data_IF_286213405003
#
_entry.id   IF_286213405003
#
_cell.length_a   1.000
_cell.length_b   1.000
_cell.length_c   1.000
_cell.angle_alpha   90.00
_cell.angle_beta   90.00
_cell.angle_gamma   90.00
#
_symmetry.space_group_name_H-M   'P 1'
#
loop_
_entity.id
_entity.type
_entity.pdbx_description
1 polymer ?
#
# COMPACT_ATOMS: atom_id res chain seq x y z
N UNK A 1 3.85 21.18 7.07
CA UNK A 1 4.11 20.04 7.87
C UNK A 1 2.97 19.29 6.05
N UNK A 2 3.33 17.96 5.77
CA UNK A 2 2.50 17.38 4.86
C UNK A 2 1.28 16.83 5.31
N UNK A 3 0.06 16.89 4.43
CA UNK A 3 -1.37 16.47 5.26
C UNK A 3 -1.02 14.91 4.34
N UNK A 4 -1.91 13.94 5.73
CA UNK A 4 -2.46 12.79 4.43
C UNK A 4 -3.74 12.29 5.00
N UNK A 5 -4.80 11.48 4.49
CA UNK A 5 -5.48 10.86 4.43
C UNK A 5 -5.64 9.56 4.70
N UNK A 6 -6.75 8.94 5.37
CA UNK A 6 -7.05 7.47 5.39
C UNK A 6 -7.34 6.51 4.12
N UNK A 7 -6.87 5.26 3.76
CA UNK A 7 -7.11 4.55 2.75
C UNK A 7 -7.10 3.38 3.66
N UNK A 8 -7.99 2.38 2.17
CA UNK A 8 -7.84 0.61 2.70
C UNK A 8 -6.91 0.23 1.09
N UNK A 9 -6.72 -0.95 1.40
CA UNK A 9 -5.76 -1.39 0.51
C UNK A 9 -6.31 -2.81 -0.09
N UNK A 10 -6.14 -3.66 -0.74
CA UNK A 10 -6.86 -4.97 -1.36
C UNK A 10 -6.42 -5.81 -0.48
N UNK A 11 -5.08 -5.69 0.35
CA UNK A 11 -4.63 -6.18 1.51
C UNK A 11 -5.01 -5.59 3.33
N UNK A 12 -6.31 -4.76 3.44
CA UNK A 12 -6.83 -4.79 4.34
C UNK A 12 -7.69 -5.83 4.41
N UNK A 13 -7.95 -6.89 3.15
CA UNK A 13 -8.73 -8.31 3.03
C UNK A 13 -8.11 -8.85 1.86
N UNK A 14 -7.07 -9.40 2.44
CA UNK A 14 -6.45 -10.41 1.82
C UNK A 14 -7.25 -12.36 2.16
N UNK A 15 -8.10 -12.72 2.97
CA UNK A 15 -8.67 -13.80 2.31
C UNK A 15 -9.86 -13.55 1.98
N UNK A 16 -10.43 -12.09 1.78
CA UNK A 16 -11.83 -12.11 1.19
C UNK A 16 -11.49 -12.12 -0.35
N UNK A 17 -9.80 -11.36 -0.47
CA UNK A 17 -9.34 -11.49 -1.58
C UNK A 17 -8.76 -13.15 -2.70
N UNK A 18 -8.74 -14.04 -1.75
CA UNK A 18 -8.80 -15.16 -1.89
C UNK A 18 -6.90 -15.27 -2.00
N UNK A 19 -6.26 -14.13 -1.08
CA UNK A 19 -4.75 -14.69 -1.01
C UNK A 19 -4.45 -16.29 -0.45
N UNK A 20 -5.16 -16.96 0.54
CA UNK A 20 -4.81 -18.30 0.60
C UNK A 20 -5.24 -18.94 -0.38
N UNK A 21 -5.06 -20.10 -0.74
CA UNK A 21 -5.37 -21.02 -1.78
C UNK A 21 -6.14 -22.05 -0.86
N UNK A 22 -5.86 -22.19 0.34
CA UNK A 22 -6.55 -23.39 1.02
C UNK A 22 -8.04 -23.01 1.82
N UNK A 23 -8.29 -21.77 1.82
CA UNK A 23 -9.42 -20.73 2.00
C UNK A 23 -9.88 -19.77 1.34
N UNK A 24 -10.44 -20.30 0.14
CA UNK A 24 -10.96 -19.30 -0.75
C UNK A 24 -12.38 -19.46 -0.63
N UNK A 25 -12.76 -18.02 -0.67
CA UNK A 25 -14.06 -17.56 -0.78
C UNK A 25 -14.80 -17.92 -2.17
N UNK A 26 -16.16 -18.70 -1.84
CA UNK A 26 -16.98 -18.77 -3.06
C UNK A 26 -16.92 -17.37 -3.88
N UNK A 27 -17.31 -16.27 -3.37
CA UNK A 27 -16.91 -14.77 -4.04
C UNK A 27 -16.14 -13.87 -3.39
N UNK A 28 -14.60 -13.94 -4.38
CA UNK A 28 -13.79 -12.85 -3.82
C UNK A 28 -13.47 -11.84 -3.68
N UNK A 29 -13.11 -11.38 -3.65
CA UNK A 29 -13.55 -9.24 -3.31
C UNK A 29 -12.91 -9.35 -4.82
N UNK A 30 -13.83 -8.30 -5.06
CA UNK A 30 -13.89 -7.24 -6.29
C UNK A 30 -13.18 -6.03 -6.72
N UNK A 31 -12.94 -5.29 -7.61
CA UNK A 31 -12.71 -3.91 -7.44
C UNK A 31 -13.77 -3.09 -7.01
N UNK A 32 -15.10 -3.19 -7.56
CA UNK A 32 -15.94 -2.48 -6.58
C UNK A 32 -16.86 -2.99 -5.60
N UNK A 33 -15.88 -3.89 -4.74
CA UNK A 33 -16.26 -4.51 -3.55
C UNK A 33 -15.55 -4.06 -2.89
N UNK A 34 -14.02 -3.86 -3.35
CA UNK A 34 -13.34 -2.83 -2.49
C UNK A 34 -13.79 -1.80 -2.29
N UNK A 35 -14.21 -0.95 -3.48
CA UNK A 35 -14.81 0.75 -3.34
C UNK A 35 -15.74 0.32 -2.31
N UNK A 36 -16.84 -0.47 -2.22
CA UNK A 36 -17.96 -0.32 -1.16
C UNK A 36 -17.90 -1.09 0.17
N UNK A 37 -16.14 -1.15 0.56
CA UNK A 37 -15.52 -1.53 1.81
C UNK A 37 -15.30 -0.19 2.09
N UNK A 38 -14.56 0.69 1.73
CA UNK A 38 -14.03 1.93 1.74
C UNK A 38 -15.50 2.95 2.11
N UNK A 39 -16.38 2.92 1.39
CA UNK A 39 -17.58 3.28 1.89
C UNK A 39 -17.95 3.24 2.74
N UNK A 40 -18.20 1.92 3.07
CA UNK A 40 -18.88 1.47 4.81
C UNK A 40 -17.92 1.68 5.63
N UNK A 41 -16.68 1.83 5.66
CA UNK A 41 -15.45 1.94 6.41
C UNK A 41 -15.40 3.80 6.73
N UNK A 42 -16.31 4.31 5.78
CA UNK A 42 -16.19 6.11 5.53
C UNK A 42 -14.37 6.49 5.70
N UNK A 43 -14.01 5.85 4.39
CA UNK A 43 -12.44 6.28 4.01
C UNK A 43 -12.45 6.56 2.36
N UNK A 44 -11.72 7.54 2.38
CA UNK A 44 -11.77 8.54 0.93
C UNK A 44 -10.94 7.69 -0.05
N UNK A 45 -9.87 6.47 -0.09
CA UNK A 45 -8.95 6.40 -0.40
C UNK A 45 -8.95 4.59 -0.68
N UNK A 46 -8.60 3.84 -1.87
CA UNK A 46 -8.53 3.15 -2.42
C UNK A 46 -7.21 2.77 -2.67
N UNK A 47 -6.61 1.19 -2.46
CA UNK A 47 -5.19 1.08 -3.15
C UNK A 47 -5.44 -0.55 -3.72
N UNK A 48 -5.68 -0.85 -4.74
CA UNK A 48 -5.38 -1.96 -5.56
C UNK A 48 -4.18 -2.38 -5.32
N UNK A 49 -3.97 -3.89 -4.84
CA UNK A 49 -2.71 -4.03 -4.49
C UNK A 49 -2.65 -5.21 -5.57
N UNK A 50 -1.43 -6.03 -5.82
CA UNK A 50 -0.86 -7.08 -6.39
C UNK A 50 -1.93 -8.75 -6.21
N UNK A 51 -2.46 -8.56 -5.02
CA UNK A 51 -3.60 -9.78 -4.45
C UNK A 51 -4.44 -9.20 -5.06
N UNK A 52 -5.08 -8.19 -6.31
CA UNK A 52 -6.36 -7.87 -6.89
C UNK A 52 -5.73 -6.97 -8.35
N UNK A 53 -4.97 -7.98 -9.24
CA UNK A 53 -4.04 -7.32 -10.65
C UNK A 53 -5.23 -7.03 -11.42
N UNK A 54 -4.72 -5.91 -11.91
CA UNK A 54 -5.33 -5.65 -13.55
C UNK A 54 -4.98 -5.76 -14.58
N UNK A 55 -3.99 -6.88 -14.87
CA UNK A 55 -3.46 -6.99 -16.20
C UNK A 55 -4.13 -7.69 -17.05
N UNK A 56 -5.42 -8.30 -16.82
CA UNK A 56 -5.98 -8.71 -17.68
C UNK A 56 -7.47 -7.91 -18.22
N UNK A 57 -7.57 -6.53 -17.18
CA UNK A 57 -8.69 -6.28 -17.31
C UNK A 57 -9.02 -5.07 -18.87
N UNK A 58 -10.13 -5.31 -19.40
CA UNK A 58 -10.50 -4.59 -20.19
C UNK A 58 -10.66 -2.83 -20.32
N UNK A 59 -10.53 -1.99 -20.97
CA UNK A 59 -10.46 -0.79 -21.47
C UNK A 59 -12.30 -0.27 -20.47
N UNK A 60 -13.09 -1.34 -20.93
CA UNK A 60 -15.07 -0.52 -20.71
C UNK A 60 -14.33 -1.43 -18.73
N UNK A 61 -13.96 -2.38 -18.62
CA UNK A 61 -13.86 -2.36 -17.12
C UNK A 61 -13.11 -1.48 -16.38
N UNK A 62 -12.05 -0.80 -16.50
CA UNK A 62 -11.38 -0.07 -16.40
C UNK A 62 -12.38 1.33 -15.89
N UNK A 63 -12.81 1.53 -17.11
CA UNK A 63 -13.97 2.93 -17.20
C UNK A 63 -14.99 2.45 -16.43
N UNK A 64 -15.66 1.54 -16.05
CA UNK A 64 -16.36 1.09 -14.79
C UNK A 64 -15.90 1.48 -13.60
N UNK A 65 -14.90 1.03 -13.44
CA UNK A 65 -14.61 0.65 -11.97
C UNK A 65 -13.94 2.55 -11.77
N UNK A 66 -13.24 3.34 -13.00
CA UNK A 66 -13.13 4.89 -12.23
C UNK A 66 -14.28 5.50 -12.19
N UNK A 67 -15.54 5.00 -12.85
CA UNK A 67 -17.22 5.75 -13.06
C UNK A 67 -17.73 5.61 -10.99
N UNK A 68 -17.41 4.03 -11.05
CA UNK A 68 -18.05 3.83 -10.20
C UNK A 68 -17.67 4.16 -8.87
N UNK A 69 -16.12 4.94 -8.63
CA UNK A 69 -15.65 5.27 -7.11
C UNK A 69 -15.37 6.73 -7.60
N UNK A 70 -15.65 7.54 -8.43
CA UNK A 70 -16.23 8.91 -9.27
C UNK A 70 -17.41 9.16 -8.41
N UNK A 71 -18.48 8.23 -8.69
CA UNK A 71 -19.87 9.04 -8.46
C UNK A 71 -19.66 8.82 -6.52
N UNK A 72 -18.62 7.58 -6.17
CA UNK A 72 -18.81 7.51 -4.66
C UNK A 72 -17.39 8.38 -4.11
N UNK A 73 -16.96 9.50 -4.48
CA UNK A 73 -16.33 10.31 -3.96
C UNK A 73 -14.84 9.47 -3.69
N UNK A 74 -14.53 8.43 -3.86
CA UNK A 74 -13.26 8.05 -3.20
C UNK A 74 -12.56 7.99 -4.56
N UNK A 75 -11.20 8.26 -4.24
CA UNK A 75 -9.63 8.32 -4.56
C UNK A 75 -9.28 6.93 -5.17
N UNK A 76 -8.71 6.85 -6.05
CA UNK A 76 -8.23 5.43 -6.17
C UNK A 76 -6.78 5.23 -6.56
N UNK A 77 -5.94 4.19 -6.29
CA UNK A 77 -4.52 4.09 -6.26
C UNK A 77 -4.37 2.46 -6.59
N UNK A 78 -3.05 2.57 -7.91
CA UNK A 78 -2.87 1.52 -8.14
C UNK A 78 -1.88 0.67 -7.54
N UNK A 79 -1.00 -0.88 -7.64
CA UNK A 79 -0.40 -1.41 -7.14
C UNK A 79 0.13 -2.40 -8.19
N UNK A 80 1.08 -2.55 -8.48
CA UNK A 80 1.73 -4.28 -8.85
C UNK A 80 3.06 -4.85 -8.09
N UNK A 81 3.24 -5.87 -8.72
CA UNK A 81 4.64 -6.30 -7.76
C UNK A 81 5.29 -7.15 -9.24
N UNK A 82 6.34 -6.74 -9.17
CA UNK A 82 7.40 -7.50 -10.63
C UNK A 82 7.41 -6.30 -11.52
N UNK A 83 8.65 -5.08 -11.32
CA UNK A 83 8.41 -4.09 -12.20
C UNK A 83 9.72 -4.22 -13.36
N UNK A 84 8.76 -5.12 -14.04
CA UNK A 84 9.99 -5.27 -15.39
C UNK A 84 9.46 -4.22 -16.28
N UNK A 85 9.94 -4.08 -17.40
CA UNK A 85 9.58 -2.61 -18.22
C UNK A 85 8.26 -3.34 -18.71
N UNK A 86 7.94 -3.84 -19.56
CA UNK A 86 6.15 -4.26 -20.07
C UNK A 86 5.34 -3.90 -19.33
N UNK A 87 5.51 -4.56 -17.83
CA UNK A 87 4.80 -4.57 -17.11
C UNK A 87 4.73 -3.11 -16.29
N UNK A 88 5.77 -2.81 -15.89
CA UNK A 88 5.26 -0.81 -15.37
C UNK A 88 4.54 0.12 -16.35
N UNK A 89 4.85 0.18 -17.69
CA UNK A 89 4.54 0.44 -18.89
C UNK A 89 2.93 0.15 -18.67
N UNK A 90 2.66 -1.28 -19.08
CA UNK A 90 1.42 -1.57 -19.11
C UNK A 90 0.44 -0.98 -17.47
N UNK A 91 1.13 -1.09 -16.47
CA UNK A 91 0.51 -0.21 -15.40
C UNK A 91 0.52 1.05 -15.11
N UNK A 92 1.18 1.50 -15.80
CA UNK A 92 1.37 3.30 -16.24
C UNK A 92 -0.20 3.68 -17.00
N UNK A 93 -0.66 3.30 -17.66
CA UNK A 93 -1.68 3.14 -19.18
C UNK A 93 -3.01 2.69 -18.10
N UNK A 94 -2.74 1.56 -17.32
CA UNK A 94 -3.94 1.31 -16.43
C UNK A 94 -4.17 2.18 -15.55
N UNK A 95 -3.40 2.80 -14.60
CA UNK A 95 -2.86 3.81 -13.39
C UNK A 95 -3.72 5.10 -14.46
N UNK A 96 -3.45 5.68 -15.49
CA UNK A 96 -3.89 7.04 -16.61
C UNK A 96 -4.99 6.74 -16.87
N UNK A 97 -5.80 5.42 -17.02
CA UNK A 97 -7.00 5.17 -17.43
C UNK A 97 -8.14 5.52 -16.98
N UNK A 98 -7.45 4.74 -14.80
CA UNK A 98 -8.32 4.89 -13.79
C UNK A 98 -8.56 6.49 -13.26
N UNK A 99 -7.80 7.47 -13.93
CA UNK A 99 -7.68 8.31 -13.80
C UNK A 99 -6.61 8.57 -11.96
N UNK A 100 -6.08 8.05 -11.38
CA UNK A 100 -5.37 7.53 -10.41
C UNK A 100 -3.82 8.64 -10.46
N UNK A 101 -3.30 9.07 -9.74
CA UNK A 101 -2.31 9.95 -8.95
C UNK A 101 -0.93 9.47 -8.94
N UNK A 102 -1.00 7.94 -8.19
CA UNK A 102 -0.50 7.45 -7.70
C UNK A 102 -0.07 5.94 -8.18
N UNK A 103 0.59 5.24 -8.39
CA UNK A 103 1.28 3.83 -9.03
C UNK A 103 1.60 3.11 -7.57
N UNK A 104 1.96 2.36 -6.64
CA UNK A 104 2.42 1.49 -5.80
C UNK A 104 3.10 0.45 -6.52
N UNK A 105 4.58 0.54 -6.44
CA UNK A 105 5.15 -1.17 -7.28
C UNK A 105 6.37 -1.53 -6.11
N UNK A 106 6.00 -2.76 -6.00
CA UNK A 106 7.44 -3.81 -5.49
C UNK A 106 8.18 -4.02 -6.49
N UNK A 107 9.54 -3.90 -6.21
CA UNK A 107 10.59 -4.36 -7.57
C UNK A 107 10.56 -5.42 -7.79
N UNK A 108 10.46 -6.55 -6.99
CA UNK A 108 10.62 -8.00 -7.44
C UNK A 108 8.87 -8.28 -7.29
N UNK A 109 9.55 -9.75 -8.32
CA UNK A 109 8.48 -10.81 -8.27
C UNK A 109 9.02 -12.45 -8.66
N UNK A 110 8.63 -13.47 -8.25
CA UNK A 110 8.88 -14.81 -8.61
C UNK A 110 9.94 -14.61 -9.75
N UNK A 111 10.59 -15.06 -9.81
CA UNK A 111 11.80 -15.35 -10.71
C UNK A 111 11.76 -13.80 -11.44
N UNK A 112 11.97 -12.52 -10.84
CA UNK A 112 12.32 -11.56 -11.23
C UNK A 112 12.90 -10.58 -10.32
N UNK A 113 14.62 -10.95 -9.78
CA UNK A 113 15.11 -9.71 -8.69
C UNK A 113 16.03 -8.99 -9.27
N UNK A 114 15.77 -8.16 -9.77
CA UNK A 114 17.00 -7.47 -10.97
C UNK A 114 17.26 -6.27 -9.81
N UNK A 115 18.75 -6.41 -10.29
CA UNK A 115 19.48 -5.83 -8.93
C UNK A 115 19.28 -3.81 -9.24
N UNK A 116 20.00 -2.94 -8.29
CA UNK A 116 19.55 -2.06 -8.10
C UNK A 116 19.54 -0.77 -9.50
N UNK A 117 20.67 -0.86 -10.28
CA UNK A 117 20.83 -0.59 -11.14
C UNK A 117 19.99 -0.48 -12.42
N UNK A 118 19.61 -1.73 -12.11
CA UNK A 118 18.00 -2.57 -13.19
C UNK A 118 17.16 -1.89 -12.84
N UNK A 119 16.67 -1.85 -12.02
CA UNK A 119 15.49 -0.75 -11.75
C UNK A 119 15.52 0.57 -11.72
N UNK A 120 16.63 1.10 -11.19
CA UNK A 120 16.92 2.73 -11.18
C UNK A 120 17.02 3.07 -13.14
N UNK A 121 17.56 2.30 -13.86
CA UNK A 121 17.41 2.10 -15.71
C UNK A 121 15.87 1.59 -16.15
N UNK A 122 14.99 0.81 -15.55
CA UNK A 122 13.48 0.70 -16.11
C UNK A 122 13.03 1.87 -15.31
N UNK A 123 12.86 2.80 -14.15
CA UNK A 123 12.30 3.24 -13.53
C UNK A 123 12.56 4.74 -14.83
N UNK A 124 13.87 5.12 -14.93
CA UNK A 124 14.41 6.27 -15.67
C UNK A 124 13.81 6.00 -17.19
N UNK A 125 13.40 5.20 -17.62
CA UNK A 125 12.67 4.90 -18.80
C UNK A 125 11.79 5.02 -19.45
N UNK A 126 10.86 5.02 -17.75
CA UNK A 126 9.35 5.51 -18.34
C UNK A 126 9.00 6.98 -17.56
N UNK A 127 9.96 7.56 -17.29
CA UNK A 127 9.98 8.77 -16.76
C UNK A 127 9.31 9.77 -17.61
N UNK A 128 9.63 9.76 -18.87
CA UNK A 128 8.38 10.88 -19.65
C UNK A 128 6.70 10.29 -19.62
N UNK A 129 6.65 8.99 -19.33
CA UNK A 129 5.06 8.72 -19.27
C UNK A 129 4.27 9.39 -18.00
N UNK A 130 5.73 9.04 -16.70
CA UNK A 130 5.14 9.62 -16.09
C UNK A 130 4.76 10.71 -15.67
N UNK A 131 5.78 11.87 -16.14
CA UNK A 131 4.97 13.51 -16.60
C UNK A 131 3.59 13.37 -17.57
N UNK A 132 3.73 12.96 -18.55
CA UNK A 132 2.43 13.07 -19.75
C UNK A 132 1.03 12.75 -18.70
N UNK A 133 1.27 12.05 -17.64
CA UNK A 133 -0.17 11.69 -17.13
C UNK A 133 0.22 12.09 -15.64
N UNK A 134 1.01 12.92 -15.06
CA UNK A 134 0.83 13.24 -13.69
C UNK A 134 0.93 12.37 -12.78
N UNK A 135 1.39 11.62 -12.99
CA UNK A 135 1.86 10.13 -12.21
C UNK A 135 2.18 9.76 -11.68
N UNK A 136 2.41 9.49 -9.96
CA UNK A 136 3.48 9.26 -9.09
C UNK A 136 3.89 7.74 -8.70
N UNK A 137 4.93 7.67 -9.10
CA UNK A 137 5.27 5.66 -8.57
C UNK A 137 5.86 5.83 -7.50
N UNK A 138 5.00 5.21 -6.74
CA UNK A 138 5.60 4.79 -5.09
C UNK A 138 6.57 3.64 -5.40
N UNK A 139 7.72 3.66 -4.83
CA UNK A 139 8.59 2.11 -4.61
C UNK A 139 8.61 1.79 -3.10
N UNK A 140 7.75 0.32 -2.95
CA UNK A 140 7.42 0.38 -1.75
C UNK A 140 9.10 -0.79 -1.55
N UNK A 141 9.16 -0.42 0.55
CA UNK A 141 10.08 -1.12 1.02
C UNK A 141 9.53 -2.39 1.04
N UNK A 142 10.24 -3.40 0.50
CA UNK A 142 9.88 -4.41 0.16
C UNK A 142 10.81 -6.07 0.22
N UNK A 143 10.93 -6.80 1.71
CA UNK A 143 12.11 -7.76 1.67
C UNK A 143 13.68 -7.99 1.59
N UNK A 144 14.18 -7.18 0.51
CA UNK A 144 15.55 -7.18 -0.11
C UNK A 144 16.49 -6.27 0.23
N UNK A 145 15.89 -5.04 -0.10
CA UNK A 145 16.93 -3.84 0.14
C UNK A 145 16.62 -3.06 1.54
N UNK A 146 17.51 -2.70 2.26
CA UNK A 146 17.72 -1.84 3.29
C UNK A 146 17.38 -0.08 2.79
N UNK A 147 16.45 0.32 3.80
CA UNK A 147 15.63 1.60 4.00
C UNK A 147 17.06 2.67 3.46
N UNK A 148 17.96 2.59 3.75
CA UNK A 148 19.05 3.36 2.90
C UNK A 148 19.39 3.24 1.63
N UNK A 149 19.24 1.67 1.04
CA UNK A 149 19.65 1.64 -0.06
C UNK A 149 18.31 2.44 -0.98
N UNK A 150 17.14 2.01 -0.46
CA UNK A 150 15.94 2.13 -0.80
C UNK A 150 15.95 3.80 -1.06
N UNK A 151 16.51 4.37 -0.41
CA UNK A 151 17.00 6.02 -0.27
C UNK A 151 17.48 6.45 -1.33
N UNK A 152 19.21 5.78 -1.68
CA UNK A 152 20.31 5.73 -2.64
C UNK A 152 18.98 5.62 -4.26
N UNK A 153 18.28 4.67 -4.00
CA UNK A 153 17.74 4.06 -5.59
C UNK A 153 16.68 5.78 -5.91
N UNK A 154 16.25 6.09 -5.08
CA UNK A 154 15.69 7.41 -5.37
C UNK A 154 16.42 8.56 -5.87
N UNK A 155 17.19 9.02 -4.97
CA UNK A 155 18.09 9.76 -5.29
C UNK A 155 19.36 9.64 -6.37
N UNK A 156 19.15 8.04 -6.82
CA UNK A 156 20.05 8.00 -8.51
C UNK A 156 18.88 8.40 -9.28
N UNK A 157 17.29 7.76 -9.02
CA UNK A 157 16.41 8.30 -10.04
C UNK A 157 16.14 9.78 -10.22
N UNK A 158 16.28 10.60 -9.20
CA UNK A 158 16.31 12.03 -9.47
C UNK A 158 15.09 12.68 -9.79
N UNK A 159 14.10 11.93 -9.57
CA UNK A 159 12.90 12.76 -10.37
C UNK A 159 11.82 12.69 -9.34
N UNK A 160 10.70 14.05 -9.35
CA UNK A 160 10.23 14.81 -8.57
C UNK A 160 8.47 13.28 -8.73
N UNK A 161 8.55 12.73 -9.28
CA UNK A 161 7.44 11.90 -9.60
C UNK A 161 7.48 10.35 -9.20
N UNK A 162 9.10 10.32 -8.70
CA UNK A 162 9.20 9.19 -7.77
C UNK A 162 9.70 8.92 -6.65
N UNK A 163 8.46 8.51 -5.76
CA UNK A 163 9.10 8.57 -4.14
C UNK A 163 8.91 7.01 -3.83
N UNK A 164 8.66 6.75 -2.34
CA UNK A 164 8.60 5.93 -1.54
C UNK A 164 7.38 5.71 -0.93
N UNK A 165 6.68 4.50 -1.07
CA UNK A 165 6.09 3.96 -0.25
C UNK A 165 6.36 3.04 1.16
N UNK A 166 6.15 3.49 2.11
CA UNK A 166 6.63 3.68 3.46
C UNK A 166 5.68 2.19 4.25
N UNK A 167 6.48 1.05 4.42
CA UNK A 167 5.50 0.32 4.84
C UNK A 167 6.46 -0.13 6.33
N UNK A 168 5.63 0.36 7.43
CA UNK A 168 5.97 0.26 9.00
C UNK A 168 6.64 -0.99 8.98
N UNK A 169 6.18 -2.14 8.89
CA UNK A 169 6.44 -3.46 9.16
C UNK A 169 7.35 -4.53 7.92
N UNK A 170 7.57 -4.18 6.95
CA UNK A 170 8.23 -5.06 5.44
C UNK A 170 9.80 -5.07 6.12
N UNK A 171 10.56 -3.86 6.58
CA UNK A 171 12.06 -3.56 7.43
C UNK A 171 12.16 -4.55 8.10
N UNK A 172 11.46 -5.14 8.78
CA UNK A 172 11.35 -6.67 10.27
C UNK A 172 11.92 -7.65 9.74
N UNK A 173 12.19 -7.97 8.24
CA UNK A 173 12.79 -8.53 7.26
C UNK A 173 14.33 -8.52 7.51
N UNK A 174 14.48 -7.19 7.31
CA UNK A 174 15.73 -6.70 7.09
C UNK A 174 16.59 -6.27 8.64
N UNK A 175 15.76 -6.98 9.34
CA UNK A 175 15.64 -6.29 10.90
C UNK A 175 16.50 -4.85 11.35
N UNK A 176 15.61 -3.63 10.25
CA UNK A 176 15.88 -2.66 10.61
C UNK A 176 14.66 -1.58 11.56
N UNK A 177 15.34 -1.27 13.12
CA UNK A 177 14.71 -0.60 13.79
C UNK A 177 14.03 0.92 12.96
N UNK A 178 12.84 1.01 13.52
CA UNK A 178 11.68 1.79 12.72
C UNK A 178 12.43 3.65 12.86
N UNK A 179 12.88 3.72 13.54
CA UNK A 179 13.88 5.16 13.88
C UNK A 179 14.58 5.09 12.61
N UNK A 180 15.63 4.05 12.21
CA UNK A 180 16.58 4.36 10.80
C UNK A 180 15.68 4.03 9.78
N UNK A 181 14.82 2.90 9.54
CA UNK A 181 13.64 3.18 8.24
C UNK A 181 13.17 4.35 8.03
N UNK A 182 12.32 5.65 8.91
CA UNK A 182 12.12 6.37 8.81
C UNK A 182 12.68 7.90 9.11
N UNK A 183 14.12 7.78 9.17
CA UNK A 183 15.39 8.62 8.91
C UNK A 183 15.89 8.65 7.22
N UNK A 184 15.61 7.54 6.56
CA UNK A 184 15.87 7.16 5.07
C UNK A 184 14.80 7.49 3.93
N UNK A 185 13.73 7.05 4.80
CA UNK A 185 12.81 7.15 3.53
C UNK A 185 11.67 7.90 3.70
N UNK A 186 11.56 8.88 5.12
CA UNK A 186 10.55 9.49 5.35
C UNK A 186 10.91 11.24 4.38
N UNK A 187 12.08 11.35 3.97
CA UNK A 187 12.48 12.20 3.07
C UNK A 187 11.79 12.29 2.02
N UNK A 188 11.44 10.95 1.14
CA UNK A 188 10.98 10.39 -0.31
C UNK A 188 9.24 9.68 0.18
N UNK A 189 8.84 10.11 0.92
CA UNK A 189 7.69 9.26 0.90
C UNK A 189 6.57 9.72 0.71
N UNK A 190 5.59 8.78 -0.28
CA UNK A 190 5.04 9.88 -1.21
C UNK A 190 3.49 8.40 -0.86
N UNK A 191 3.27 7.79 0.17
CA UNK A 191 2.31 6.78 0.47
C UNK A 191 2.65 6.13 1.84
N UNK A 192 2.35 5.89 2.87
CA UNK A 192 2.50 5.18 4.27
C UNK A 192 1.67 4.04 4.22
N UNK A 193 2.04 2.74 4.33
CA UNK A 193 1.32 1.71 4.64
C UNK A 193 1.32 1.44 5.82
N UNK A 194 0.29 1.92 6.63
CA UNK A 194 -0.12 1.29 8.23
C UNK A 194 -0.35 -0.42 8.35
N UNK A 195 0.71 -0.80 9.05
CA UNK A 195 0.33 -2.20 9.92
C UNK A 195 0.79 -2.31 11.05
N UNK A 196 0.33 -3.50 11.99
CA UNK A 196 0.69 -3.47 13.04
C UNK A 196 0.93 -4.77 13.50
N UNK A 197 1.72 -5.14 14.74
CA UNK A 197 1.83 -6.53 14.69
C UNK A 197 2.64 -6.77 16.45
N UNK A 198 2.18 -7.45 16.90
CA UNK A 198 2.94 -8.76 18.13
C UNK A 198 4.05 -9.39 17.89
N UNK A 199 4.72 -9.59 19.02
CA UNK A 199 5.75 -10.31 18.96
C UNK A 199 5.25 -11.38 20.34
N UNK A 200 5.61 -12.50 20.37
CA UNK A 200 5.10 -13.71 21.39
C UNK A 200 6.03 -14.86 21.47
N UNK A 201 5.72 -15.69 22.03
CA UNK A 201 6.13 -16.96 21.86
C UNK A 201 5.37 -17.99 21.06
N UNK A 202 6.26 -18.75 20.12
CA UNK A 202 5.54 -19.41 19.41
C UNK A 202 4.45 -20.53 20.63
N UNK A 203 3.98 -21.03 19.43
CA UNK A 203 3.38 -22.27 19.92
C UNK A 203 3.78 -23.45 20.73
N UNK A 204 5.05 -23.67 19.88
CA UNK A 204 5.77 -24.91 20.42
C UNK A 204 6.81 -24.48 21.80
N UNK A 205 6.42 -23.48 22.40
CA UNK A 205 7.15 -23.03 23.61
C UNK A 205 8.75 -22.58 23.10
N UNK A 206 9.03 -22.37 22.49
CA UNK A 206 10.50 -21.94 22.16
C UNK A 206 10.68 -21.47 20.93
N UNK A 207 11.30 -20.23 20.91
CA UNK A 207 11.40 -18.93 19.79
C UNK A 207 10.29 -17.61 19.78
N UNK A 208 10.32 -17.12 19.13
CA UNK A 208 9.25 -16.08 18.80
C UNK A 208 8.84 -15.90 17.68
N UNK A 209 7.60 -15.44 17.33
CA UNK A 209 6.92 -15.39 16.38
C UNK A 209 6.10 -14.00 16.40
N UNK A 210 6.01 -13.27 14.97
CA UNK A 210 5.77 -11.96 14.47
C UNK A 210 4.48 -12.29 14.14
N UNK A 211 3.58 -11.73 14.45
CA UNK A 211 2.02 -11.73 14.27
C UNK A 211 1.19 -10.60 14.21
N UNK A 212 0.37 -10.08 12.96
CA UNK A 212 -0.43 -9.40 12.94
C UNK A 212 -1.33 -8.67 14.11
N UNK A 213 -1.62 -7.67 14.32
CA UNK A 213 -2.46 -6.79 14.81
C UNK A 213 -3.70 -6.16 14.29
N UNK A 214 -4.88 -5.47 14.84
CA UNK A 214 -5.56 -4.20 14.56
C UNK A 214 -4.49 -3.22 14.68
N UNK A 215 -4.96 -2.30 13.68
CA UNK A 215 -3.89 -1.13 14.21
C UNK A 215 -4.12 -0.33 15.59
N UNK A 216 -3.30 0.18 16.24
CA UNK A 216 -3.08 0.53 17.33
C UNK A 216 -3.32 -0.45 18.91
N UNK A 217 -3.33 -1.64 18.29
CA UNK A 217 -3.41 -2.67 19.10
C UNK A 217 -2.40 -3.46 19.36
N UNK A 218 -1.41 -3.54 18.36
CA UNK A 218 0.42 -3.81 18.71
C UNK A 218 1.36 -3.28 19.26
N UNK A 219 2.40 -3.67 18.43
CA UNK A 219 4.02 -2.53 19.12
C UNK A 219 4.06 -1.19 18.42
N UNK A 220 3.03 -1.69 16.85
CA UNK A 220 3.84 -0.17 16.15
C UNK A 220 3.85 1.01 16.72
N UNK A 221 4.68 2.06 16.98
CA UNK A 221 4.37 3.41 17.34
C UNK A 221 3.52 4.33 16.30
N UNK A 222 2.31 3.88 15.71
CA UNK A 222 1.93 5.04 14.50
C UNK A 222 1.77 6.24 14.76
N UNK A 223 1.01 7.06 15.95
CA UNK A 223 1.58 8.08 16.11
C UNK A 223 2.74 8.79 15.67
N UNK A 224 3.90 8.26 16.15
CA UNK A 224 5.26 8.64 16.17
C UNK A 224 5.27 8.90 14.53
N UNK A 225 5.01 7.86 14.05
CA UNK A 225 5.93 7.58 13.00
C UNK A 225 4.94 8.15 11.69
N UNK A 226 3.67 8.44 12.13
CA UNK A 226 3.05 9.46 11.31
C UNK A 226 2.90 11.21 11.81
N UNK A 227 3.84 11.25 12.59
CA UNK A 227 4.27 12.82 13.21
C UNK A 227 5.58 12.93 12.67
N UNK A 228 6.37 11.70 12.56
CA UNK A 228 7.53 11.85 11.31
C UNK A 228 7.33 12.25 10.07
N UNK A 229 6.08 11.24 9.46
CA UNK A 229 6.41 11.51 8.33
C UNK A 229 5.76 12.95 7.58
N UNK A 230 4.61 13.22 8.83
CA UNK A 230 4.15 14.60 8.52
C UNK A 230 4.93 16.01 8.41
N UNK A 231 6.16 15.57 9.04
CA UNK A 231 7.34 16.59 9.55
C UNK A 231 7.89 16.66 8.01
N UNK A 232 8.57 15.22 7.64
CA UNK A 232 9.79 15.02 6.80
C UNK A 232 9.12 15.02 5.38
N UNK A 233 8.27 14.05 5.15
CA UNK A 233 7.42 13.73 3.56
C UNK A 233 7.20 15.30 2.76
N UNK A 234 7.97 15.05 1.36
CA UNK A 234 8.22 16.21 0.88
C UNK A 234 7.10 16.72 0.34
N UNK A 235 5.77 16.01 0.22
CA UNK A 235 4.34 16.25 -0.37
C UNK A 235 3.23 15.51 0.47
N UNK A 236 2.20 16.30 0.50
CA UNK A 236 1.16 15.29 1.02
C UNK A 236 0.92 13.79 0.65
N UNK A 237 0.90 12.93 1.26
CA UNK A 237 0.14 11.73 0.84
C UNK A 237 -0.80 10.18 1.86
N UNK A 238 -0.66 9.44 1.19
CA UNK A 238 -1.77 8.94 1.69
C UNK A 238 -1.62 7.80 2.71
N UNK A 239 -2.16 7.34 3.34
CA UNK A 239 -2.48 6.48 4.56
C UNK A 239 -2.95 5.69 4.17
N UNK A 240 -2.44 4.22 4.21
CA UNK A 240 -3.02 3.22 3.68
C UNK A 240 -3.12 1.96 4.49
N UNK A 241 -4.17 1.53 5.14
CA UNK A 241 -4.33 0.32 5.78
C UNK A 241 -4.06 -0.83 5.05
N UNK A 242 -2.98 -1.83 5.38
CA UNK A 242 -2.69 -3.43 5.38
C UNK A 242 -2.90 -3.93 6.27
N UNK A 243 -3.72 -5.24 6.18
CA UNK A 243 -3.27 -6.36 7.29
C UNK A 243 -2.13 -7.60 7.48
N UNK A 244 -2.38 -7.84 8.55
CA UNK A 244 -0.91 -9.39 8.75
C UNK A 244 -1.87 -10.54 9.51
N UNK A 245 -3.45 -10.54 9.88
CA UNK A 245 -3.97 -11.28 9.95
C UNK A 245 -3.60 -12.75 9.68
N UNK A 246 -3.54 -13.87 10.82
CA UNK A 246 -3.28 -14.78 10.39
C UNK A 246 -4.41 -15.62 10.18
N UNK A 247 -4.67 -16.65 9.62
CA UNK A 247 -6.24 -17.31 8.96
C UNK A 247 -6.57 -18.20 10.41
N UNK A 248 -8.21 -17.66 10.52
CA UNK A 248 -8.33 -19.08 11.16
C UNK A 248 -9.06 -20.18 11.06
N UNK A 249 -9.27 -21.15 12.08
CA UNK A 249 -9.80 -22.70 11.39
C UNK A 249 -10.65 -22.93 10.44
N UNK A 250 -11.73 -22.04 9.92
CA UNK A 250 -12.72 -22.12 8.89
C UNK A 250 -12.47 -20.43 8.31
N UNK A 251 -12.97 -20.69 7.31
CA UNK A 251 -13.27 -19.67 5.99
C UNK A 251 -14.09 -18.35 6.81
N UNK A 252 -15.16 -19.15 7.18
CA UNK A 252 -16.36 -18.01 7.95
C UNK A 252 -15.47 -17.21 9.16
N UNK A 253 -14.61 -17.76 9.85
CA UNK A 253 -14.36 -17.24 11.22
C UNK A 253 -13.34 -16.35 10.72
N UNK A 254 -12.39 -16.59 9.40
CA UNK A 254 -11.14 -15.91 9.01
C UNK A 254 -11.90 -14.67 8.62
N UNK A 255 -13.23 -14.35 7.50
CA UNK A 255 -13.77 -13.25 6.98
C UNK A 255 -14.06 -12.62 8.11
N UNK A 256 -15.05 -13.20 8.77
CA UNK A 256 -15.29 -12.36 9.94
C UNK A 256 -14.37 -11.81 10.93
N UNK A 257 -13.36 -12.41 11.42
CA UNK A 257 -12.34 -12.05 11.89
C UNK A 257 -11.86 -10.46 11.13
N UNK A 258 -11.55 -10.90 9.68
CA UNK A 258 -10.78 -9.70 8.96
C UNK A 258 -11.53 -8.41 9.19
N UNK A 259 -12.91 -8.30 9.01
CA UNK A 259 -13.65 -7.59 8.83
C UNK A 259 -13.65 -6.77 10.21
N UNK A 260 -13.80 -7.61 11.09
CA UNK A 260 -13.65 -6.97 12.62
C UNK A 260 -12.27 -6.04 12.96
N UNK A 261 -11.38 -6.38 11.99
CA UNK A 261 -10.43 -5.98 12.13
C UNK A 261 -9.60 -4.64 11.01
N UNK A 262 -10.53 -4.84 9.80
CA UNK A 262 -10.59 -3.78 9.15
C UNK A 262 -11.13 -2.57 10.11
N UNK A 263 -12.27 -2.83 10.80
CA UNK A 263 -13.53 -2.35 11.38
C UNK A 263 -12.30 -1.33 12.66
N UNK A 264 -11.51 -2.12 13.18
CA UNK A 264 -11.02 -1.58 15.06
C UNK A 264 -9.74 -0.52 14.28
N UNK A 265 -8.86 -1.22 12.89
CA UNK A 265 -8.27 -0.51 12.70
C UNK A 265 -8.67 1.17 12.46
N UNK A 266 -9.57 1.12 10.89
CA UNK A 266 -9.99 1.89 10.81
C UNK A 266 -10.88 3.37 11.97
N UNK A 267 -11.21 2.41 12.80
CA UNK A 267 -11.94 3.57 14.11
C UNK A 267 -10.42 4.21 14.71
N UNK A 268 -9.37 3.11 14.86
CA UNK A 268 -8.60 3.94 15.51
C UNK A 268 -7.76 5.29 14.85
N UNK A 269 -7.99 4.53 13.47
CA UNK A 269 -6.79 5.53 12.66
C UNK A 269 -7.39 6.94 12.11
N UNK A 270 -8.57 6.88 12.48
CA UNK A 270 -9.93 8.23 12.32
C UNK A 270 -9.37 8.95 13.23
N UNK A 271 -8.47 8.77 14.61
CA UNK A 271 -8.58 9.71 15.74
C UNK A 271 -7.15 10.27 15.36
N UNK A 272 -6.29 10.04 14.32
CA UNK A 272 -5.40 9.89 14.31
C UNK A 272 -5.00 10.81 12.95
N UNK A 273 -5.91 10.65 11.66
CA UNK A 273 -5.61 11.68 10.55
C UNK A 273 -7.30 11.67 9.95
N UNK A 274 -7.57 12.45 9.38
CA UNK A 274 -8.47 12.42 8.19
C UNK A 274 -9.06 11.57 7.26
N UNK A 275 -10.29 10.86 7.64
CA UNK A 275 -10.93 9.76 6.47
C UNK A 275 -10.70 10.00 5.19
N UNK A 276 -10.87 11.52 4.49
CA UNK A 276 -10.56 12.09 3.33
C UNK A 276 -9.83 12.96 3.18
N UNK A 277 -9.62 12.77 1.71
CA UNK A 277 -8.33 13.78 1.27
C UNK A 277 -8.67 15.27 1.66
N UNK A 278 -7.91 16.28 1.41
CA UNK A 278 -8.25 17.97 1.46
C UNK A 278 -9.08 18.07 -0.05
N UNK A 279 -10.41 18.56 0.59
CA UNK A 279 -11.01 19.08 -0.74
C UNK A 279 -9.99 20.14 -1.60
N UNK A 280 -9.80 19.88 -3.05
CA UNK A 280 -8.81 20.78 -3.76
C UNK A 280 -9.78 22.05 -3.52
N UNK A 281 -9.38 23.05 -3.50
CA UNK A 281 -9.86 24.67 -3.36
C UNK A 281 -10.08 24.93 -1.63
N UNK A 282 -9.70 24.45 -0.82
CA UNK A 282 -10.09 25.20 0.89
C UNK A 282 -8.52 25.61 1.09
N UNK A 283 -8.72 26.78 1.71
CA UNK A 283 -6.81 27.49 1.96
C UNK A 283 -6.34 27.07 3.38
#
# INVERSE_FOLDING_TARGET
MAQTWLGISSFTYPFLSGVNPAQRPAQPLTPLGLIDKAVALDVGCVQYSHNLPFDDFSDATLDEIRAYAQERGILLETGMKGMTPARLERYIDISARLGVSMLRGITDAAGYEPPMEEIVRVVRGVLPRLERHGLTLGIENHDRFLAREYAEMIAQIGHPLVGLVVDSTNSLSTEEPIDEVLQYMAPHCVCFHVKDYTIQRSNSGVGLAITGMPAGQGRQPIPKILDYLKREAPRDFSTVLESWMACCPTLEQTLSQEEDWAKQSVAYLRQLIPAHPPRSGQP
#
